data_IF_620293774395
#
_entry.id   IF_620293774395
#
_cell.length_a   1.000
_cell.length_b   1.000
_cell.length_c   1.000
_cell.angle_alpha   90.00
_cell.angle_beta   90.00
_cell.angle_gamma   90.00
#
_symmetry.space_group_name_H-M   'P 1'
#
loop_
_entity.id
_entity.type
_entity.pdbx_description
1 polymer ?
#
# COMPACT_ATOMS: atom_id res chain seq x y z
N UNK A 1 -33.80 16.52 -10.41
CA UNK A 1 -33.89 15.13 -10.74
C UNK A 1 -33.93 14.73 -12.39
N UNK A 2 -34.64 15.25 -13.13
CA UNK A 2 -34.23 15.60 -15.16
C UNK A 2 -32.87 15.95 -15.02
N UNK A 3 -32.55 17.38 -14.63
CA UNK A 3 -31.68 17.91 -14.93
C UNK A 3 -30.06 16.91 -14.33
N UNK A 4 -30.38 16.45 -13.29
CA UNK A 4 -28.91 15.62 -12.97
C UNK A 4 -29.07 14.06 -13.34
N UNK A 5 -30.00 13.76 -14.08
CA UNK A 5 -30.09 12.53 -14.79
C UNK A 5 -29.49 12.50 -16.24
N UNK A 6 -29.66 14.32 -16.68
CA UNK A 6 -28.93 14.69 -18.20
C UNK A 6 -27.22 15.01 -18.06
N UNK A 7 -27.13 15.85 -16.56
CA UNK A 7 -26.04 15.94 -16.34
C UNK A 7 -24.99 14.82 -16.35
N UNK A 8 -25.35 13.88 -15.65
CA UNK A 8 -25.06 12.47 -14.99
C UNK A 8 -24.72 11.64 -16.57
N UNK A 9 -25.92 12.10 -17.50
CA UNK A 9 -25.77 11.14 -18.70
C UNK A 9 -24.49 12.19 -19.80
N UNK A 10 -24.29 13.34 -19.90
CA UNK A 10 -23.17 13.80 -20.59
C UNK A 10 -21.71 13.38 -20.04
N UNK A 11 -21.78 13.94 -18.60
CA UNK A 11 -20.25 13.12 -18.11
C UNK A 11 -20.16 11.68 -18.20
N UNK A 12 -20.83 10.51 -17.91
CA UNK A 12 -20.44 9.27 -18.29
C UNK A 12 -19.91 8.97 -19.60
N UNK A 13 -21.19 9.95 -20.83
CA UNK A 13 -20.52 10.03 -22.49
C UNK A 13 -19.29 10.64 -22.57
N UNK A 14 -19.05 12.06 -21.70
CA UNK A 14 -17.62 11.96 -21.62
C UNK A 14 -16.18 11.82 -21.33
N UNK A 15 -16.48 10.87 -20.11
CA UNK A 15 -15.78 9.80 -19.76
C UNK A 15 -15.61 8.85 -20.49
N UNK A 16 -16.64 8.31 -20.77
CA UNK A 16 -16.51 7.07 -22.41
C UNK A 16 -15.84 7.47 -23.35
N UNK A 17 -16.05 8.48 -24.23
CA UNK A 17 -15.05 9.24 -25.10
C UNK A 17 -13.62 9.13 -24.88
N UNK A 18 -13.22 9.78 -23.64
CA UNK A 18 -11.76 9.45 -23.29
C UNK A 18 -11.10 8.78 -22.80
N UNK A 19 -12.01 7.69 -21.68
CA UNK A 19 -11.00 6.58 -21.82
C UNK A 19 -10.96 5.18 -23.31
N UNK A 20 -11.91 5.79 -23.97
CA UNK A 20 -12.29 4.94 -25.05
C UNK A 20 -10.70 5.43 -26.11
N UNK A 21 -10.77 6.79 -26.17
CA UNK A 21 -9.66 7.58 -26.73
C UNK A 21 -8.07 6.63 -26.34
N UNK A 22 -8.22 7.24 -24.91
CA UNK A 22 -6.33 7.14 -24.43
C UNK A 22 -6.39 5.59 -24.21
N UNK A 23 -7.47 4.35 -24.04
CA UNK A 23 -7.25 3.11 -23.50
C UNK A 23 -7.64 1.81 -23.97
N UNK A 24 -8.58 2.44 -25.49
CA UNK A 24 -9.71 1.23 -26.28
C UNK A 24 -10.29 0.73 -25.12
N UNK A 25 -11.16 1.33 -24.16
CA UNK A 25 -11.83 0.85 -22.78
C UNK A 25 -13.44 1.26 -22.82
N UNK A 26 -14.25 0.19 -22.66
CA UNK A 26 -15.54 0.71 -22.37
C UNK A 26 -15.51 0.58 -21.09
N UNK A 27 -16.58 1.65 -20.40
CA UNK A 27 -15.93 1.72 -19.22
C UNK A 27 -17.78 1.55 -18.37
N UNK A 28 -18.33 0.65 -19.21
CA UNK A 28 -19.94 0.13 -19.13
C UNK A 28 -19.58 -0.74 -19.04
N UNK A 29 -18.36 -1.49 -19.13
CA UNK A 29 -17.82 -3.02 -18.93
C UNK A 29 -17.27 -2.49 -17.19
N UNK A 30 -16.88 -1.58 -16.74
CA UNK A 30 -16.42 -1.55 -15.55
C UNK A 30 -17.33 -0.86 -14.37
N UNK A 31 -17.36 -2.18 -13.75
CA UNK A 31 -18.72 -1.37 -12.92
C UNK A 31 -17.66 -0.40 -11.81
N UNK A 32 -16.64 -0.62 -11.61
CA UNK A 32 -16.02 0.52 -10.51
C UNK A 32 -14.46 1.22 -10.92
N UNK A 33 -14.33 2.12 -10.37
CA UNK A 33 -13.02 2.98 -10.78
C UNK A 33 -11.81 1.84 -10.64
N UNK A 34 -11.66 1.12 -9.92
CA UNK A 34 -10.73 0.23 -9.73
C UNK A 34 -10.54 -0.53 -10.46
N UNK A 35 -12.08 -1.21 -10.60
CA UNK A 35 -11.68 -2.38 -12.06
C UNK A 35 -11.13 -1.68 -13.42
N UNK A 36 -11.65 -0.27 -13.48
CA UNK A 36 -11.17 0.25 -14.18
C UNK A 36 -10.06 0.85 -14.47
N UNK A 37 -9.20 1.16 -12.91
CA UNK A 37 -7.86 1.70 -13.10
C UNK A 37 -7.25 0.27 -12.94
N UNK A 38 -7.37 -0.89 -12.64
CA UNK A 38 -6.39 -2.30 -13.01
C UNK A 38 -6.81 -2.96 -14.22
N UNK A 39 -7.71 -2.64 -14.85
CA UNK A 39 -7.91 -2.70 -15.96
C UNK A 39 -6.73 -2.20 -17.40
N UNK A 40 -6.55 -1.01 -17.37
CA UNK A 40 -5.94 0.16 -17.89
C UNK A 40 -4.47 -0.38 -17.53
N UNK A 41 -3.86 -0.60 -15.62
CA UNK A 41 -2.64 -1.19 -15.61
C UNK A 41 -2.31 -2.75 -16.41
N UNK A 42 -3.18 -3.59 -16.67
CA UNK A 42 -3.21 -5.07 -16.83
C UNK A 42 -2.80 -4.78 -18.59
N UNK A 43 -3.79 -4.05 -19.16
CA UNK A 43 -3.54 -3.64 -20.38
C UNK A 43 -2.57 -3.16 -21.13
N UNK A 44 -2.07 -2.15 -20.42
CA UNK A 44 -0.70 -1.32 -21.23
C UNK A 44 0.17 -1.05 -20.52
N UNK A 45 0.56 -1.39 -18.99
CA UNK A 45 1.72 -1.26 -18.17
C UNK A 45 2.05 -2.66 -17.93
N UNK A 46 1.08 -3.84 -17.41
CA UNK A 46 2.19 -5.09 -16.95
C UNK A 46 2.41 -5.66 -17.76
N UNK A 47 3.96 -5.44 -17.13
CA UNK A 47 4.72 -6.91 -18.01
C UNK A 47 5.03 -7.96 -17.15
N UNK A 48 3.76 -9.12 -17.58
CA UNK A 48 4.15 -10.42 -17.29
C UNK A 48 5.40 -11.04 -17.55
N UNK A 49 5.86 -11.48 -18.30
CA UNK A 49 7.35 -11.44 -18.50
C UNK A 49 8.42 -11.32 -17.89
N UNK A 50 8.81 -10.12 -17.60
CA UNK A 50 9.68 -9.59 -16.25
C UNK A 50 8.91 -9.38 -15.29
N UNK A 51 7.68 -9.33 -14.55
CA UNK A 51 7.07 -8.95 -13.63
C UNK A 51 5.97 -9.96 -13.95
N UNK A 52 5.84 -11.78 -13.12
CA UNK A 52 4.77 -12.08 -13.08
C UNK A 52 4.51 -11.97 -11.39
N UNK A 53 2.84 -11.45 -11.47
CA UNK A 53 2.48 -11.56 -9.81
C UNK A 53 2.21 -12.93 -9.73
N UNK A 54 2.94 -13.34 -8.58
CA UNK A 54 2.76 -14.73 -8.25
C UNK A 54 0.82 -14.33 -7.33
N UNK A 55 0.04 -15.95 -7.62
CA UNK A 55 -0.92 -15.75 -6.74
C UNK A 55 -0.80 -16.47 -5.30
N UNK A 56 -0.98 -16.11 -3.96
CA UNK A 56 -0.33 -17.28 -2.94
C UNK A 56 -1.78 -17.83 -3.09
N UNK A 57 -1.29 -19.39 -2.49
CA UNK A 57 -2.35 -20.11 -1.66
C UNK A 57 -2.68 -19.39 -0.33
N UNK A 58 -3.70 -20.52 0.02
CA UNK A 58 -4.47 -19.74 0.98
C UNK A 58 -3.53 -19.64 2.34
N UNK A 59 -2.74 -20.75 2.62
CA UNK A 59 -1.93 -20.15 3.89
C UNK A 59 -0.55 -19.05 3.54
N UNK A 60 -0.12 -18.95 2.19
CA UNK A 60 0.66 -17.56 2.07
C UNK A 60 -0.42 -16.73 2.40
N UNK A 61 -1.79 -16.71 2.11
CA UNK A 61 -2.49 -15.53 2.10
C UNK A 61 -2.71 -14.82 3.54
N UNK A 62 -3.05 -15.87 4.12
CA UNK A 62 -3.46 -15.96 5.28
C UNK A 62 -2.28 -15.92 6.42
N UNK A 63 -0.86 -16.05 6.21
CA UNK A 63 -0.42 -15.51 6.57
C UNK A 63 0.50 -14.24 6.40
N UNK A 64 0.75 -13.36 5.11
CA UNK A 64 0.94 -12.22 4.66
C UNK A 64 -0.12 -11.03 4.93
N UNK A 65 -1.69 -12.00 4.95
CA UNK A 65 -2.91 -10.92 5.60
C UNK A 65 -2.76 -10.36 7.03
N UNK A 66 -1.97 -10.96 7.51
CA UNK A 66 -1.69 -10.85 9.15
C UNK A 66 -0.84 -8.89 9.53
N UNK A 67 0.01 -9.03 8.25
CA UNK A 67 0.68 -7.74 8.40
C UNK A 67 -0.27 -7.09 7.42
N UNK A 68 -1.29 -6.93 6.89
CA UNK A 68 -2.26 -6.32 6.20
C UNK A 68 -2.83 -4.80 7.09
N UNK A 69 -2.15 -4.20 7.14
CA UNK A 69 -3.05 -2.87 8.02
C UNK A 69 -3.26 -1.69 6.81
N UNK A 70 -3.93 -0.97 7.89
CA UNK A 70 -4.29 0.08 7.33
C UNK A 70 -3.65 1.76 7.48
N UNK A 71 -3.64 2.60 7.03
CA UNK A 71 -3.24 3.87 7.39
C UNK A 71 -2.86 4.15 9.08
N UNK A 72 -1.96 4.88 9.49
CA UNK A 72 -2.04 5.23 11.23
C UNK A 72 -2.82 6.13 11.16
N UNK A 73 -3.13 6.47 12.22
CA UNK A 73 -4.28 7.33 12.58
C UNK A 73 -4.04 7.23 14.54
N UNK A 74 -3.51 8.40 15.00
CA UNK A 74 -3.31 9.04 16.14
C UNK A 74 -4.67 9.55 16.97
N UNK A 75 -5.37 9.44 17.73
CA UNK A 75 -6.41 10.40 18.76
C UNK A 75 -5.87 11.29 19.21
N UNK A 76 -5.72 12.96 18.96
CA UNK A 76 -5.44 13.23 19.99
C UNK A 76 -6.61 14.55 20.77
N UNK A 77 -6.36 14.95 21.57
CA UNK A 77 -7.52 16.02 22.32
C UNK A 77 -7.10 16.63 21.06
N UNK A 78 -8.59 17.29 20.94
CA UNK A 78 -9.05 18.22 19.75
C UNK A 78 -8.91 20.09 20.10
N UNK A 79 -7.55 19.96 20.42
CA UNK A 79 -7.15 21.61 20.64
C UNK A 79 -5.57 21.53 20.44
N UNK A 80 -5.43 22.69 19.90
CA UNK A 80 -4.00 23.10 19.24
C UNK A 80 -3.90 24.73 19.06
N UNK A 81 -3.16 25.45 18.90
CA UNK A 81 -2.42 26.88 18.94
C UNK A 81 -1.43 26.76 17.95
N UNK A 82 -1.38 27.80 16.85
CA UNK A 82 -0.68 28.26 15.65
C UNK A 82 0.05 26.62 14.95
N UNK A 83 -1.04 25.87 14.63
CA UNK A 83 -0.89 25.06 13.86
C UNK A 83 -0.23 24.50 12.50
N UNK A 84 0.51 24.01 12.06
CA UNK A 84 0.83 23.60 10.65
C UNK A 84 -0.15 22.11 10.08
N UNK A 85 -0.45 22.45 9.17
CA UNK A 85 -1.12 21.34 7.91
C UNK A 85 -0.04 20.50 6.82
N UNK A 86 0.02 19.44 7.00
CA UNK A 86 1.42 18.76 5.84
C UNK A 86 0.33 17.59 5.54
N UNK A 87 0.43 17.78 4.27
CA UNK A 87 -0.01 16.47 3.47
C UNK A 87 0.79 15.81 2.70
N UNK A 88 1.09 14.39 2.27
CA UNK A 88 1.91 13.66 1.38
C UNK A 88 1.08 13.65 -0.08
N UNK A 89 1.55 14.29 -0.89
CA UNK A 89 1.08 14.58 -2.28
C UNK A 89 0.76 13.17 -2.55
N UNK A 90 -0.23 12.37 -3.44
CA UNK A 90 -0.35 11.47 -3.68
C UNK A 90 0.50 10.03 -2.97
N UNK A 91 0.12 10.30 -1.46
CA UNK A 91 1.66 8.64 -0.62
C UNK A 91 1.36 7.88 -1.42
N UNK A 92 -0.04 6.97 -1.47
CA UNK A 92 -0.06 5.87 -2.16
C UNK A 92 0.87 5.24 -3.76
N UNK A 93 0.59 6.11 -4.42
CA UNK A 93 0.90 6.32 -5.69
C UNK A 93 2.61 6.87 -5.50
N UNK A 94 3.13 7.81 -5.05
CA UNK A 94 4.38 8.09 -4.49
C UNK A 94 5.32 6.81 -4.27
N UNK A 95 5.06 6.12 -3.15
CA UNK A 95 5.43 5.01 -2.55
C UNK A 95 5.36 3.66 -3.81
N UNK A 96 4.56 3.58 -4.48
CA UNK A 96 4.38 2.74 -5.62
C UNK A 96 5.27 2.92 -6.94
N UNK A 97 6.23 4.01 -6.67
CA UNK A 97 6.50 4.93 -8.23
C UNK A 97 8.33 4.45 -7.58
N UNK A 98 8.46 5.00 -6.19
CA UNK A 98 9.70 5.19 -5.74
C UNK A 98 10.86 3.87 -5.17
N UNK A 99 9.81 3.34 -4.60
CA UNK A 99 10.61 2.09 -3.82
C UNK A 99 10.14 0.74 -4.62
N UNK A 100 11.46 -0.39 -4.12
CA UNK A 100 11.33 -1.37 -4.69
C UNK A 100 9.86 -2.65 -4.24
N UNK A 101 9.77 -3.63 -4.49
CA UNK A 101 8.51 -3.76 -4.16
C UNK A 101 8.54 -5.69 -3.89
N UNK A 102 8.05 -6.14 -2.82
CA UNK A 102 7.94 -7.75 -3.05
C UNK A 102 8.00 -8.98 -4.10
N UNK A 103 8.43 -8.90 -5.08
CA UNK A 103 8.19 -9.69 -6.25
C UNK A 103 8.86 -10.99 -6.11
N UNK A 104 8.25 -12.08 -7.77
CA UNK A 104 8.81 -13.08 -7.33
C UNK A 104 7.94 -14.43 -6.75
N UNK A 105 8.14 -15.32 -6.59
CA UNK A 105 7.41 -16.45 -5.66
C UNK A 105 8.08 -16.24 -3.91
N UNK A 106 7.48 -16.03 -3.32
CA UNK A 106 7.93 -15.90 -2.05
C UNK A 106 8.02 -17.56 -0.85
N UNK A 107 9.23 -17.45 -0.46
CA UNK A 107 10.15 -18.50 0.36
C UNK A 107 9.87 -18.74 1.56
N UNK A 108 9.11 -19.70 1.96
CA UNK A 108 9.25 -19.84 3.74
C UNK A 108 10.16 -20.02 4.42
N UNK A 109 10.30 -19.26 5.58
CA UNK A 109 11.90 -19.70 5.71
C UNK A 109 10.91 -19.43 8.01
N UNK A 110 11.21 -20.98 8.40
CA UNK A 110 10.55 -21.32 9.51
C UNK A 110 11.49 -20.92 11.06
N UNK A 111 12.50 -20.60 10.95
CA UNK A 111 13.42 -19.86 11.36
C UNK A 111 14.62 -18.73 10.66
N UNK A 112 14.46 -17.97 11.66
CA UNK A 112 14.88 -16.63 11.25
C UNK A 112 15.86 -15.60 12.66
N UNK A 113 15.88 -16.68 13.37
CA UNK A 113 16.53 -15.80 15.01
C UNK A 113 18.28 -15.58 14.81
N UNK A 114 18.53 -16.22 14.06
CA UNK A 114 20.24 -15.59 13.92
C UNK A 114 20.47 -14.91 12.39
N UNK A 115 19.09 -14.27 11.68
CA UNK A 115 19.49 -13.53 10.57
C UNK A 115 19.40 -12.18 11.22
N UNK A 116 20.05 -11.72 10.34
CA UNK A 116 20.32 -10.21 10.58
C UNK A 116 19.08 -9.65 9.91
N UNK A 117 18.77 -8.38 10.53
CA UNK A 117 17.05 -7.99 10.01
C UNK A 117 17.14 -7.07 8.91
N UNK A 118 18.13 -6.48 8.08
CA UNK A 118 19.15 -5.77 7.66
C UNK A 118 19.07 -6.67 5.96
N UNK A 119 19.07 -7.96 5.98
CA UNK A 119 19.23 -8.94 4.89
C UNK A 119 18.04 -9.21 4.29
N UNK A 120 17.07 -9.14 5.33
CA UNK A 120 15.41 -9.63 4.95
C UNK A 120 14.50 -8.88 4.38
N UNK A 121 13.84 -9.50 3.94
CA UNK A 121 13.18 -8.87 2.87
C UNK A 121 11.63 -9.63 2.20
N UNK A 122 10.79 -9.17 3.44
CA UNK A 122 9.00 -9.58 2.62
C UNK A 122 8.39 -9.85 4.12
N UNK A 123 7.62 -10.38 4.55
CA UNK A 123 6.77 -10.53 5.21
C UNK A 123 6.58 -11.28 6.61
N UNK A 124 7.14 -11.20 8.11
CA UNK A 124 8.04 -11.63 8.77
C UNK A 124 7.11 -11.86 10.41
N UNK A 125 6.71 -12.31 11.45
CA UNK A 125 6.58 -12.68 12.05
C UNK A 125 7.46 -12.45 12.72
N UNK A 126 7.39 -11.87 14.25
CA UNK A 126 8.47 -11.23 14.99
C UNK A 126 7.74 -10.83 16.12
N UNK A 127 8.94 -11.81 17.55
CA UNK A 127 8.66 -10.88 18.54
C UNK A 127 9.24 -9.51 18.87
N UNK A 128 8.90 -8.04 18.99
CA UNK A 128 8.65 -7.13 19.68
C UNK A 128 8.63 -6.54 20.98
N UNK A 129 9.96 -5.58 21.09
CA UNK A 129 9.44 -4.46 22.31
C UNK A 129 9.41 -3.43 22.02
N UNK A 130 8.63 -2.72 22.03
CA UNK A 130 8.42 -1.39 22.18
C UNK A 130 9.14 -0.53 23.20
N UNK A 131 9.59 0.16 23.38
CA UNK A 131 10.26 0.61 24.85
C UNK A 131 8.88 1.75 25.34
N UNK A 132 8.28 1.33 26.71
CA UNK A 132 7.44 2.68 27.54
C UNK A 132 7.63 3.77 27.39
N UNK A 133 8.97 4.02 26.91
CA UNK A 133 9.36 5.60 26.81
C UNK A 133 8.57 6.48 25.63
N UNK A 134 8.55 5.80 24.80
CA UNK A 134 7.62 6.09 23.51
C UNK A 134 6.24 6.76 23.45
N UNK A 135 6.28 7.87 23.02
CA UNK A 135 4.76 8.55 23.30
C UNK A 135 3.88 7.78 22.02
N UNK A 136 4.54 8.19 20.91
CA UNK A 136 4.03 7.68 19.59
C UNK A 136 4.60 6.10 19.24
N UNK A 137 3.98 4.71 19.68
CA UNK A 137 4.51 3.84 19.11
C UNK A 137 3.93 4.05 17.61
N UNK A 138 4.54 2.72 16.95
CA UNK A 138 4.69 2.96 15.51
C UNK A 138 3.91 1.55 15.09
N UNK A 139 4.35 0.29 15.50
CA UNK A 139 4.08 -0.95 14.97
C UNK A 139 2.60 -1.45 15.21
N UNK A 140 1.82 -1.32 14.29
CA UNK A 140 0.21 -1.48 14.73
C UNK A 140 0.05 -2.71 14.86
N UNK A 141 -1.00 -3.14 16.28
CA UNK A 141 -1.17 -4.80 16.75
C UNK A 141 -2.71 -4.66 16.71
N UNK A 142 -3.49 -5.63 16.16
CA UNK A 142 -4.77 -6.27 16.08
C UNK A 142 -4.58 -7.25 17.52
N UNK A 143 -5.66 -6.60 18.60
CA UNK A 143 -5.47 -7.94 19.78
C UNK A 143 -6.84 -8.45 19.46
N UNK A 144 -7.10 -9.23 20.44
CA UNK A 144 -8.19 -10.70 20.66
C UNK A 144 -9.28 -10.29 20.01
N UNK A 145 -9.69 -8.99 20.47
CA UNK A 145 -11.19 -8.53 19.72
C UNK A 145 -10.88 -7.92 18.28
N UNK A 146 -9.88 -7.93 17.71
CA UNK A 146 -9.47 -7.39 16.29
C UNK A 146 -9.47 -5.91 16.45
N UNK A 147 -9.74 -5.88 17.73
CA UNK A 147 -9.53 -4.09 17.58
C UNK A 147 -7.94 -3.30 17.74
N UNK A 148 -7.88 -2.73 16.03
CA UNK A 148 -6.21 -2.17 16.17
C UNK A 148 -5.66 -1.35 17.07
N UNK A 149 -4.74 -1.52 17.50
CA UNK A 149 -4.02 -0.31 18.43
C UNK A 149 -2.74 -0.33 17.95
N UNK A 150 -1.74 0.88 18.56
CA UNK A 150 -0.36 0.80 18.74
C UNK A 150 0.23 1.02 19.91
N UNK A 151 0.02 -0.48 20.39
CA UNK A 151 0.53 -0.25 21.92
C UNK A 151 2.30 -0.13 21.75
N UNK A 152 2.61 0.30 23.38
CA UNK A 152 4.04 -0.26 24.08
C UNK A 152 4.48 -1.71 24.57
N UNK A 153 5.26 -1.88 24.88
CA UNK A 153 5.50 -3.37 25.58
C UNK A 153 5.56 -4.47 24.76
N UNK A 154 5.05 -5.95 24.71
CA UNK A 154 5.74 -6.80 24.42
C UNK A 154 4.81 -7.16 23.30
N UNK A 155 5.17 -7.81 22.24
CA UNK A 155 3.77 -8.54 21.09
C UNK A 155 4.44 -9.38 20.08
N UNK A 156 3.47 -9.95 19.74
CA UNK A 156 4.00 -10.75 18.00
C UNK A 156 3.11 -10.07 17.31
N UNK A 157 3.71 -10.36 16.42
CA UNK A 157 2.68 -9.73 15.47
C UNK A 157 3.91 -10.21 13.86
N UNK A 158 2.75 -10.14 12.81
CA UNK A 158 3.65 -10.07 11.04
C UNK A 158 3.38 -8.57 10.82
N UNK A 159 4.57 -8.59 10.08
CA UNK A 159 5.05 -7.25 9.65
C UNK A 159 5.67 -6.98 8.49
N UNK A 160 5.63 -6.38 7.46
CA UNK A 160 6.84 -5.94 6.48
C UNK A 160 7.92 -5.60 7.03
N UNK A 161 8.66 -6.36 6.08
CA UNK A 161 10.67 -6.20 6.68
C UNK A 161 10.91 -4.58 7.09
N UNK A 162 10.67 -4.01 6.18
CA UNK A 162 10.74 -2.55 6.01
C UNK A 162 10.36 -1.68 7.12
N UNK A 163 9.09 -2.26 7.85
CA UNK A 163 8.37 -1.79 8.79
C UNK A 163 9.20 -2.34 10.32
N UNK A 164 9.68 -3.07 10.28
CA UNK A 164 10.18 -3.77 11.50
C UNK A 164 11.56 -3.24 11.46
N UNK A 165 12.52 -2.73 10.49
CA UNK A 165 13.77 -1.95 10.49
C UNK A 165 13.57 -0.69 10.91
N UNK A 166 12.39 0.55 10.68
CA UNK A 166 12.00 1.29 11.16
C UNK A 166 11.52 1.45 12.62
N UNK A 167 11.04 0.38 12.77
CA UNK A 167 10.55 -0.11 14.38
C UNK A 167 11.62 0.09 15.25
N UNK A 168 13.01 -0.36 14.59
CA UNK A 168 14.14 -0.82 15.15
C UNK A 168 14.84 0.47 15.61
N UNK A 169 15.13 1.34 14.62
CA UNK A 169 15.84 2.70 14.02
C UNK A 169 14.73 3.70 15.16
N UNK A 170 13.67 3.43 15.89
CA UNK A 170 12.55 3.99 16.98
C UNK A 170 13.06 3.61 17.99
N UNK A 171 13.95 2.59 18.11
CA UNK A 171 14.39 2.11 19.32
C UNK A 171 13.37 0.57 19.89
N UNK A 172 12.54 -0.18 19.16
CA UNK A 172 12.34 -1.28 19.40
C UNK A 172 13.77 -2.38 19.18
N UNK A 173 13.07 -3.56 20.34
CA UNK A 173 13.74 -4.90 20.03
C UNK A 173 13.02 -5.41 18.77
N UNK A 174 13.62 -6.24 17.79
CA UNK A 174 13.21 -6.78 17.14
C UNK A 174 13.92 -8.33 16.85
N UNK A 175 13.13 -9.42 17.17
CA UNK A 175 13.25 -10.69 17.05
C UNK A 175 12.65 -11.62 15.91
N UNK A 176 13.31 -11.40 14.82
CA UNK A 176 12.51 -12.38 13.72
C UNK A 176 12.02 -13.78 14.02
N UNK A 177 11.49 -14.36 14.14
CA UNK A 177 10.95 -15.62 14.23
C UNK A 177 10.97 -16.18 13.25
N UNK A 178 9.79 -16.13 11.96
CA UNK A 178 9.57 -17.13 10.78
C UNK A 178 9.11 -16.25 9.45
N UNK A 179 8.84 -15.94 8.46
CA UNK A 179 8.46 -15.67 7.09
C UNK A 179 8.20 -15.99 6.16
N UNK A 180 7.92 -14.93 5.29
CA UNK A 180 7.85 -15.20 3.61
C UNK A 180 8.46 -14.50 3.46
N UNK A 181 9.81 -14.88 2.44
CA UNK A 181 10.88 -13.55 1.81
C UNK A 181 10.41 -13.83 0.78
N UNK A 182 11.03 -12.28 -0.34
CA UNK A 182 11.01 -11.99 -1.35
C UNK A 182 12.03 -11.60 -2.01
N UNK A 183 11.72 -11.50 -3.38
CA UNK A 183 12.82 -10.91 -4.30
C UNK A 183 12.75 -9.41 -3.88
N UNK A 184 13.71 -8.40 -4.10
CA UNK A 184 13.80 -7.29 -3.93
C UNK A 184 13.95 -6.89 -5.74
N UNK A 185 12.31 -6.32 -6.13
CA UNK A 185 12.78 -6.40 -7.32
C UNK A 185 11.95 -4.28 -7.73
N UNK A 186 12.16 -3.54 -8.78
CA UNK A 186 11.69 -2.41 -9.14
C UNK A 186 10.45 -1.99 -9.20
N UNK A 187 9.42 -1.65 -9.10
CA UNK A 187 7.69 -1.40 -8.93
C UNK A 187 7.93 -1.58 -10.19
N UNK A 188 6.85 -2.58 -10.50
CA UNK A 188 5.90 -2.45 -11.82
C UNK A 188 5.03 -1.23 -11.82
N UNK A 189 5.09 -0.57 -11.12
CA UNK A 189 3.99 0.91 -11.51
C UNK A 189 4.38 1.96 -11.84
N UNK A 190 5.75 2.11 -12.22
CA UNK A 190 6.20 3.21 -12.32
C UNK A 190 5.76 3.86 -13.44
N UNK A 191 5.63 2.95 -14.50
CA UNK A 191 5.30 3.97 -15.49
C UNK A 191 3.94 4.55 -15.78
N UNK A 192 3.13 3.20 -15.15
CA UNK A 192 1.57 3.48 -15.01
C UNK A 192 1.28 4.89 -13.46
N UNK A 193 2.04 4.90 -12.51
CA UNK A 193 1.80 6.35 -11.74
C UNK A 193 2.57 7.74 -12.50
N UNK A 194 3.45 7.23 -12.99
CA UNK A 194 4.14 8.46 -14.02
C UNK A 194 2.80 8.76 -14.78
N UNK A 195 2.63 8.15 -15.65
CA UNK A 195 1.46 8.61 -16.74
C UNK A 195 0.19 9.16 -16.10
N UNK A 196 -0.45 8.40 -14.78
CA UNK A 196 -1.44 8.76 -14.47
C UNK A 196 -1.15 10.63 -14.02
N UNK A 197 -0.03 10.67 -13.01
CA UNK A 197 0.44 11.72 -11.92
C UNK A 197 0.67 13.16 -13.64
N UNK A 198 1.09 12.78 -14.68
CA UNK A 198 1.06 13.73 -15.86
C UNK A 198 -0.21 14.36 -16.39
N UNK A 199 -0.81 13.39 -16.35
CA UNK A 199 -2.20 13.77 -17.07
C UNK A 199 -3.15 14.69 -16.15
N UNK A 200 -2.76 14.41 -14.51
CA UNK A 200 -3.72 15.16 -13.42
C UNK A 200 -2.71 16.82 -13.78
N UNK A 201 -1.88 16.72 -13.69
CA UNK A 201 -1.16 17.73 -13.96
C UNK A 201 -1.66 18.61 -14.90
N UNK A 202 -1.40 17.99 -16.00
CA UNK A 202 -2.34 18.59 -17.45
C UNK A 202 -3.14 18.84 -17.16
N UNK A 203 -4.26 18.37 -16.70
CA UNK A 203 -5.89 18.42 -16.37
C UNK A 203 -6.03 19.76 -15.52
N UNK A 204 -4.97 19.91 -14.65
CA UNK A 204 -5.01 20.99 -13.20
C UNK A 204 -4.63 22.26 -14.27
N UNK A 205 -3.48 21.87 -15.47
CA UNK A 205 -3.28 23.06 -15.86
C UNK A 205 -4.40 23.93 -17.20
N UNK A 206 -4.91 23.22 -17.35
CA UNK A 206 -5.82 23.14 -18.20
C UNK A 206 -7.58 23.62 -17.70
N UNK A 207 -7.53 24.06 -16.46
CA UNK A 207 -8.87 24.26 -15.39
C UNK A 207 -9.92 23.23 -15.34
N UNK A 208 -9.63 21.97 -15.83
CA UNK A 208 -10.22 20.64 -15.75
C UNK A 208 -10.32 19.92 -14.60
N UNK A 209 -9.98 20.49 -12.88
CA UNK A 209 -9.89 20.27 -11.84
C UNK A 209 -11.33 19.83 -11.12
#
# INVERSE_FOLDING_TARGET
MKQDILLLGGIMQKAQEIYFHLYQLDIVSKITLSSLALSIYRLKYYDEENWPIYIPNMNQDNFIRKAYYGGHTDTYKPYGEDLYYYDVNSLYPFVMKNYQMPGGKPVWHGNLDEKDLDSLYGFIEAYVVCPKTIKKPFLPYRNKNNTLTFPTGEFVGVYYSEELKFARDLGYTVLPLSGYLYERMDSPFIEFVNTQSEKRIEAKKAGNE
#
